data_IF_022638066752
#
_entry.id   IF_022638066752
#
_cell.length_a   1.000
_cell.length_b   1.000
_cell.length_c   1.000
_cell.angle_alpha   90.00
_cell.angle_beta   90.00
_cell.angle_gamma   90.00
#
_symmetry.space_group_name_H-M   'P 1'
#
loop_
_entity.id
_entity.type
_entity.pdbx_description
1 polymer ?
#
# COMPACT_ATOMS: atom_id res chain seq x y z
N UNK A 1 -23.36 24.57 -30.28
CA UNK A 1 -22.04 24.19 -30.14
C UNK A 1 -21.03 23.96 -29.00
N UNK A 2 -21.77 24.82 -27.71
CA UNK A 2 -21.14 24.21 -26.35
C UNK A 2 -21.57 22.99 -25.69
N UNK A 3 -22.52 22.39 -26.04
CA UNK A 3 -23.05 21.14 -25.65
C UNK A 3 -22.15 19.83 -26.29
N UNK A 4 -21.47 20.30 -27.55
CA UNK A 4 -20.81 19.48 -28.56
C UNK A 4 -19.38 19.28 -28.21
N UNK A 5 -19.06 20.52 -27.82
CA UNK A 5 -17.50 20.35 -27.02
C UNK A 5 -17.64 19.90 -25.57
N UNK A 6 -18.71 20.04 -24.88
CA UNK A 6 -18.64 19.31 -23.40
C UNK A 6 -18.59 18.15 -23.68
N UNK A 7 -19.24 17.30 -24.55
CA UNK A 7 -19.35 16.19 -24.73
C UNK A 7 -18.15 15.56 -25.18
N UNK A 8 -17.50 16.01 -25.93
CA UNK A 8 -16.02 15.60 -26.15
C UNK A 8 -14.84 16.03 -25.37
N UNK A 9 -14.75 16.90 -24.28
CA UNK A 9 -14.19 17.13 -23.69
C UNK A 9 -14.44 15.92 -21.87
N UNK A 10 -15.59 15.20 -21.97
CA UNK A 10 -16.06 14.32 -21.11
C UNK A 10 -15.52 12.99 -21.31
N UNK A 11 -15.99 12.83 -22.79
CA UNK A 11 -15.54 11.33 -23.48
C UNK A 11 -13.49 11.35 -23.59
N UNK A 12 -12.94 12.21 -23.55
CA UNK A 12 -11.63 12.06 -23.77
C UNK A 12 -10.81 12.25 -22.22
N UNK A 13 -11.53 12.79 -21.06
CA UNK A 13 -11.51 12.73 -19.59
C UNK A 13 -11.45 11.28 -19.30
N UNK A 14 -12.48 10.82 -19.52
CA UNK A 14 -13.01 9.20 -19.20
C UNK A 14 -12.03 8.37 -19.59
N UNK A 15 -11.63 8.34 -20.60
CA UNK A 15 -10.43 7.56 -21.56
C UNK A 15 -9.26 7.88 -20.81
N UNK A 16 -9.08 8.91 -20.67
CA UNK A 16 -7.41 9.23 -19.67
C UNK A 16 -7.55 8.85 -18.28
N UNK A 17 -8.70 8.95 -17.58
CA UNK A 17 -8.71 8.26 -16.51
C UNK A 17 -8.56 6.41 -16.29
N UNK A 18 -9.14 6.24 -17.60
CA UNK A 18 -9.23 4.68 -18.01
C UNK A 18 -7.67 4.24 -18.28
N UNK A 19 -7.04 4.84 -18.86
CA UNK A 19 -5.45 4.87 -19.28
C UNK A 19 -4.90 4.55 -17.99
N UNK A 20 -4.93 5.96 -16.78
CA UNK A 20 -4.49 6.16 -15.86
C UNK A 20 -4.62 4.59 -14.76
N UNK A 21 -5.83 4.34 -14.90
CA UNK A 21 -6.31 3.09 -13.74
C UNK A 21 -5.55 1.94 -14.25
N UNK A 22 -5.76 1.55 -15.78
CA UNK A 22 -5.10 0.52 -16.13
C UNK A 22 -3.86 0.70 -16.05
N UNK A 23 -2.84 1.50 -16.49
CA UNK A 23 -1.39 1.52 -15.94
C UNK A 23 -1.18 1.70 -14.17
N UNK A 24 -2.14 2.22 -13.79
CA UNK A 24 -1.57 1.86 -12.48
C UNK A 24 -1.74 0.64 -11.98
N UNK A 25 -3.08 -0.21 -12.61
CA UNK A 25 -3.50 -1.03 -11.84
C UNK A 25 -2.72 -1.88 -12.15
N UNK A 26 -2.23 -2.30 -13.16
CA UNK A 26 -1.32 -3.18 -13.81
C UNK A 26 0.20 -3.25 -13.26
N UNK A 27 0.61 -1.95 -12.71
CA UNK A 27 1.65 -1.82 -11.83
C UNK A 27 1.90 -2.27 -10.76
N UNK A 28 0.45 -2.32 -9.98
CA UNK A 28 0.13 -2.20 -8.79
C UNK A 28 -0.35 -4.09 -8.64
N UNK A 29 -0.95 -4.80 -9.51
CA UNK A 29 -1.63 -6.02 -9.47
C UNK A 29 -0.85 -7.03 -10.30
N UNK A 30 -0.05 -6.30 -11.50
CA UNK A 30 1.15 -7.67 -11.33
C UNK A 30 2.44 -7.38 -11.02
N UNK A 31 2.64 -6.30 -9.90
CA UNK A 31 4.17 -6.27 -9.30
C UNK A 31 3.60 -6.99 -7.59
N UNK A 32 2.73 -7.24 -7.46
CA UNK A 32 2.09 -7.50 -6.11
C UNK A 32 2.24 -8.77 -6.10
N UNK A 33 1.19 -9.72 -6.73
CA UNK A 33 1.11 -10.78 -6.59
C UNK A 33 2.74 -11.68 -6.80
N UNK A 34 3.61 -11.02 -8.20
CA UNK A 34 5.13 -11.30 -8.22
C UNK A 34 6.09 -11.41 -7.13
N UNK A 35 5.65 -9.80 -6.25
CA UNK A 35 6.65 -9.33 -5.05
C UNK A 35 6.46 -10.58 -3.87
N UNK A 36 5.30 -10.89 -3.77
CA UNK A 36 4.94 -12.06 -2.70
C UNK A 36 5.95 -13.43 -2.74
N UNK A 37 5.31 -14.24 -4.42
CA UNK A 37 6.41 -15.17 -4.67
C UNK A 37 7.71 -14.79 -4.63
N UNK A 38 8.37 -13.19 -5.03
CA UNK A 38 9.78 -13.46 -5.20
C UNK A 38 10.20 -13.23 -3.77
N UNK A 39 9.79 -13.05 -2.71
CA UNK A 39 9.97 -12.66 -1.50
C UNK A 39 10.01 -14.48 -0.06
N UNK A 40 8.98 -15.15 -0.67
CA UNK A 40 8.40 -15.95 -0.20
C UNK A 40 9.40 -17.46 -1.03
N UNK A 41 9.88 -17.32 -2.24
CA UNK A 41 10.97 -18.49 -2.74
C UNK A 41 11.76 -17.69 -2.92
N UNK A 42 12.46 -16.96 -2.77
CA UNK A 42 13.93 -16.34 -3.82
C UNK A 42 14.78 -15.58 -2.82
N UNK A 43 14.37 -15.05 -1.95
CA UNK A 43 15.05 -14.13 -0.52
C UNK A 43 14.37 -14.35 0.90
N UNK A 44 14.81 -15.20 1.48
CA UNK A 44 14.05 -14.94 3.12
C UNK A 44 14.46 -13.47 3.96
N UNK A 45 15.22 -12.31 2.87
CA UNK A 45 15.26 -11.21 3.44
C UNK A 45 14.69 -10.21 2.19
N UNK A 46 13.83 -9.42 3.03
CA UNK A 46 13.29 -8.53 1.88
C UNK A 46 13.83 -7.45 1.27
N UNK A 47 15.23 -7.18 1.78
CA UNK A 47 15.99 -6.34 1.07
C UNK A 47 17.06 -7.02 -0.44
N UNK A 48 17.06 -8.23 -0.36
CA UNK A 48 17.10 -9.14 -1.57
C UNK A 48 16.14 -9.12 -2.62
N UNK A 49 14.83 -8.72 -2.40
CA UNK A 49 13.79 -8.56 -3.07
C UNK A 49 13.58 -7.60 -3.87
N UNK A 50 14.38 -6.47 -2.99
CA UNK A 50 14.10 -5.01 -3.64
C UNK A 50 15.36 -4.80 -5.06
N UNK A 51 16.47 -5.27 -5.07
CA UNK A 51 17.03 -5.38 -6.16
C UNK A 51 16.51 -6.34 -6.99
N UNK A 52 15.73 -7.36 -6.94
CA UNK A 52 15.03 -8.17 -8.68
C UNK A 52 13.84 -6.76 -9.50
N UNK A 53 13.16 -6.70 -8.52
CA UNK A 53 11.78 -5.64 -8.48
C UNK A 53 12.52 -4.18 -9.32
N UNK A 54 13.45 -3.47 -8.74
CA UNK A 54 13.93 -2.54 -8.74
C UNK A 54 14.63 -2.03 -10.86
N UNK A 55 15.17 -3.80 -10.91
CA UNK A 55 15.86 -4.38 -12.18
C UNK A 55 14.85 -4.34 -13.13
N UNK A 56 13.37 -5.28 -12.73
CA UNK A 56 12.72 -5.02 -13.41
C UNK A 56 12.21 -3.69 -13.84
N UNK A 57 12.17 -2.79 -13.06
CA UNK A 57 11.13 -1.62 -13.36
C UNK A 57 11.85 -0.69 -14.15
N UNK A 58 13.57 -0.89 -13.73
CA UNK A 58 14.57 -0.22 -14.72
C UNK A 58 14.34 -0.67 -16.17
N UNK A 59 14.24 -2.36 -15.87
CA UNK A 59 14.21 -2.69 -17.77
C UNK A 59 13.02 -1.72 -18.02
N UNK A 60 12.08 -2.32 -17.68
CA UNK A 60 10.70 -1.40 -18.08
C UNK A 60 10.98 -0.24 -18.76
N UNK A 61 11.38 0.65 -17.93
CA UNK A 61 11.91 2.63 -18.49
C UNK A 61 12.70 2.11 -19.64
N UNK A 62 13.56 1.48 -19.30
CA UNK A 62 14.12 0.92 -20.58
C UNK A 62 13.69 1.17 -21.86
N UNK A 63 12.69 -0.41 -21.73
CA UNK A 63 11.94 -0.73 -22.65
C UNK A 63 10.80 0.26 -23.45
N UNK A 64 10.63 1.13 -22.40
CA UNK A 64 9.56 2.18 -22.98
C UNK A 64 10.41 2.98 -23.79
N UNK A 65 11.47 3.95 -23.21
CA UNK A 65 12.27 4.29 -24.14
C UNK A 65 13.01 4.29 -25.22
N UNK A 66 12.72 3.20 -25.75
CA UNK A 66 12.94 1.59 -26.96
C UNK A 66 12.34 1.44 -27.51
N UNK A 67 10.95 1.96 -27.29
CA UNK A 67 9.19 2.20 -27.47
C UNK A 67 9.52 0.26 -28.10
N UNK A 68 9.99 -0.55 -27.43
CA UNK A 68 9.62 -1.61 -27.63
C UNK A 68 8.73 -3.04 -26.49
N UNK A 69 7.42 -1.89 -25.81
CA UNK A 69 6.85 -2.23 -25.30
C UNK A 69 5.31 -1.72 -25.80
N UNK A 70 5.24 -1.36 -27.34
CA UNK A 70 4.16 -1.37 -28.11
C UNK A 70 3.23 -0.60 -27.40
N UNK A 71 2.13 -0.54 -26.94
CA UNK A 71 0.68 0.06 -26.76
C UNK A 71 0.75 0.89 -25.66
N UNK A 72 1.57 -0.81 -25.00
CA UNK A 72 1.33 -0.10 -23.34
C UNK A 72 2.54 0.64 -22.89
N UNK A 73 3.57 0.74 -23.69
CA UNK A 73 5.21 1.44 -23.60
C UNK A 73 4.43 3.37 -24.02
N UNK A 74 3.40 3.18 -25.45
CA UNK A 74 3.45 4.74 -25.65
C UNK A 74 2.06 4.92 -24.14
N UNK A 75 1.61 4.67 -23.80
CA UNK A 75 0.32 4.34 -22.85
C UNK A 75 1.17 4.97 -21.34
N UNK A 76 1.72 4.12 -20.66
CA UNK A 76 3.24 4.29 -19.82
C UNK A 76 3.26 5.61 -19.87
N UNK A 77 3.97 6.34 -21.34
CA UNK A 77 4.93 7.42 -21.29
C UNK A 77 3.97 8.53 -21.45
N UNK A 78 2.94 8.67 -21.80
CA UNK A 78 2.36 9.21 -21.64
C UNK A 78 1.40 9.80 -20.30
N UNK A 79 1.15 8.82 -19.51
CA UNK A 79 0.55 8.78 -18.24
C UNK A 79 1.64 9.76 -17.32
N UNK A 80 3.27 9.01 -17.36
CA UNK A 80 4.16 9.39 -16.66
C UNK A 80 4.79 10.56 -16.97
N UNK A 81 4.69 11.17 -18.26
CA UNK A 81 4.39 12.73 -18.41
C UNK A 81 3.53 13.89 -17.86
N UNK A 82 2.38 13.35 -18.43
CA UNK A 82 1.08 13.73 -17.45
C UNK A 82 1.08 13.51 -15.81
N UNK A 83 1.92 13.23 -15.60
CA UNK A 83 2.14 13.08 -13.84
C UNK A 83 3.11 14.06 -13.30
N UNK A 84 3.63 14.34 -14.17
CA UNK A 84 5.01 14.94 -13.90
C UNK A 84 4.71 16.59 -14.56
N UNK A 85 3.56 16.76 -15.49
CA UNK A 85 3.22 17.66 -15.54
C UNK A 85 2.44 18.53 -14.52
N UNK A 86 3.13 20.36 -14.34
CA UNK A 86 2.91 20.61 -12.80
C UNK A 86 1.06 21.08 -13.11
N UNK A 87 0.24 20.41 -11.53
CA UNK A 87 -0.98 19.94 -11.21
C UNK A 87 -1.36 19.44 -10.36
N UNK A 88 -3.03 19.59 -10.06
CA UNK A 88 -2.91 19.12 -8.94
C UNK A 88 -2.82 17.46 -8.66
N UNK A 89 -3.16 16.96 -9.95
CA UNK A 89 -2.89 15.39 -10.21
C UNK A 89 -1.41 14.58 -9.53
N UNK A 90 -0.18 15.54 -9.49
CA UNK A 90 0.96 15.39 -9.14
C UNK A 90 0.77 15.39 -7.59
N UNK A 91 0.20 16.43 -7.12
CA UNK A 91 0.57 16.41 -5.29
C UNK A 91 -0.24 15.55 -4.90
N UNK A 92 -1.64 14.91 -5.76
CA UNK A 92 -2.50 13.79 -5.03
C UNK A 92 -1.58 12.25 -5.23
N UNK A 93 -1.34 12.00 -6.39
CA UNK A 93 -0.52 10.96 -6.33
C UNK A 93 0.94 10.82 -5.27
N UNK A 94 1.58 12.06 -5.76
CA UNK A 94 3.13 11.93 -4.31
C UNK A 94 2.79 11.95 -3.08
N UNK A 95 1.56 12.87 -2.63
CA UNK A 95 0.52 12.75 -1.04
C UNK A 95 0.05 11.56 -0.56
N UNK A 96 -0.76 10.60 -1.82
CA UNK A 96 -0.91 9.27 -1.37
C UNK A 96 -0.35 8.70 -1.46
N UNK A 97 1.25 8.44 -1.77
CA UNK A 97 2.43 7.49 -1.69
C UNK A 97 3.22 8.07 -0.54
N UNK A 98 3.24 9.22 0.10
CA UNK A 98 3.99 9.66 1.31
C UNK A 98 2.87 9.34 2.39
N UNK A 99 1.55 9.55 2.54
CA UNK A 99 1.01 9.02 3.65
C UNK A 99 1.10 7.11 3.51
N UNK A 100 0.89 6.66 2.29
CA UNK A 100 0.74 5.60 2.77
C UNK A 100 1.99 4.30 2.54
N UNK A 101 3.51 5.35 2.69
CA UNK A 101 4.94 5.09 3.38
C UNK A 101 4.06 5.03 4.88
N UNK A 102 4.35 6.32 5.36
CA UNK A 102 3.82 6.50 7.14
C UNK A 102 2.96 5.65 6.85
N UNK A 103 1.65 5.24 7.02
CA UNK A 103 0.81 4.51 7.40
C UNK A 103 1.43 2.93 7.64
N UNK A 104 2.54 2.30 6.41
CA UNK A 104 2.94 1.57 6.52
C UNK A 104 3.83 1.30 7.68
N UNK A 105 4.55 1.98 7.33
CA UNK A 105 5.86 2.28 8.36
C UNK A 105 5.26 2.42 9.60
N UNK A 106 4.61 2.84 10.07
CA UNK A 106 3.66 2.69 11.53
C UNK A 106 3.29 1.59 11.75
N UNK A 107 2.74 1.02 10.74
CA UNK A 107 2.22 -0.45 10.98
C UNK A 107 3.32 -1.51 11.25
N UNK A 108 3.98 -1.35 10.68
CA UNK A 108 5.67 -1.98 10.34
C UNK A 108 6.23 -1.96 11.87
N UNK A 109 6.57 -0.69 12.35
CA UNK A 109 7.38 -0.13 13.60
C UNK A 109 6.03 -0.46 15.18
N UNK A 110 5.00 -0.38 14.82
CA UNK A 110 3.83 -0.49 15.62
C UNK A 110 3.80 -2.14 16.25
N UNK A 111 3.89 -2.97 15.40
CA UNK A 111 4.19 -4.68 15.24
C UNK A 111 5.41 -4.77 16.15
N UNK A 112 6.31 -4.42 15.30
CA UNK A 112 7.52 -4.85 16.01
C UNK A 112 7.73 -4.18 17.17
N UNK A 113 7.18 -2.44 18.02
CA UNK A 113 7.26 -2.09 19.43
C UNK A 113 6.68 -3.09 20.49
N UNK A 114 5.25 -3.74 19.69
CA UNK A 114 4.95 -4.48 20.82
C UNK A 114 5.16 -5.65 20.94
N UNK A 115 6.08 -6.06 20.18
CA UNK A 115 6.73 -7.60 20.37
C UNK A 115 8.39 -7.04 21.18
N UNK A 116 8.24 -6.12 21.39
CA UNK A 116 9.98 -5.88 21.69
C UNK A 116 9.56 -4.82 23.13
N UNK A 117 9.44 -3.38 22.88
CA UNK A 117 9.16 -2.81 23.53
C UNK A 117 8.20 -2.54 24.83
N UNK A 118 6.99 -3.00 24.41
CA UNK A 118 5.50 -2.65 24.86
C UNK A 118 5.00 -4.24 25.48
N UNK A 119 5.82 -5.72 25.28
CA UNK A 119 5.66 -6.96 25.42
C UNK A 119 4.60 -6.93 27.27
N UNK A 120 5.04 -6.36 27.82
CA UNK A 120 4.37 -6.05 29.13
C UNK A 120 2.89 -5.62 28.53
N UNK A 121 2.52 -4.63 28.10
CA UNK A 121 1.02 -4.16 27.97
C UNK A 121 0.32 -4.94 26.96
N UNK A 122 1.27 -5.69 25.91
CA UNK A 122 0.78 -7.00 25.07
C UNK A 122 0.45 -7.76 25.50
N UNK A 123 1.07 -9.17 27.14
CA UNK A 123 0.18 -9.82 27.94
C UNK A 123 -0.70 -9.61 28.43
N UNK A 124 -0.47 -8.23 29.21
CA UNK A 124 -1.55 -7.76 29.79
C UNK A 124 -3.18 -7.86 28.90
N UNK A 125 -3.00 -7.31 28.02
CA UNK A 125 -4.19 -6.90 26.59
C UNK A 125 -4.72 -8.96 26.65
N UNK A 126 -3.60 -9.64 26.25
CA UNK A 126 -3.73 -11.25 26.34
C UNK A 126 -4.26 -11.85 27.47
N UNK A 127 -4.15 -11.33 28.91
CA UNK A 127 -4.41 -12.08 29.63
C UNK A 127 -5.53 -11.54 30.16
N UNK A 128 -5.97 -10.57 29.81
CA UNK A 128 -7.72 -9.74 29.80
C UNK A 128 -8.66 -10.74 28.82
N UNK A 129 -8.42 -10.58 27.83
CA UNK A 129 -9.05 -11.17 26.82
C UNK A 129 -8.82 -13.00 27.32
N UNK A 130 -8.57 -13.38 28.20
CA UNK A 130 -8.25 -14.91 28.55
C UNK A 130 -7.43 -15.66 27.76
N UNK A 131 -6.59 -14.78 27.37
CA UNK A 131 -5.10 -16.08 27.10
C UNK A 131 -5.40 -16.14 25.26
N UNK A 132 -4.64 -16.52 24.73
CA UNK A 132 -4.15 -16.28 23.51
C UNK A 132 -5.42 -17.30 22.79
N UNK A 133 -5.87 -18.72 23.31
CA UNK A 133 -6.58 -19.77 22.50
C UNK A 133 -8.20 -19.08 22.45
N UNK A 134 -8.30 -17.90 23.67
CA UNK A 134 -9.43 -17.58 23.43
C UNK A 134 -9.80 -16.14 22.20
N UNK A 135 -8.60 -15.29 22.54
CA UNK A 135 -9.17 -14.31 21.49
C UNK A 135 -9.07 -15.20 19.97
N UNK A 136 -8.36 -16.06 19.89
CA UNK A 136 -8.58 -17.34 18.36
C UNK A 136 -9.74 -18.16 18.26
N UNK A 137 -10.64 -18.29 19.31
CA UNK A 137 -12.25 -18.66 19.44
C UNK A 137 -12.77 -17.30 19.02
N UNK A 138 -12.43 -16.20 19.90
CA UNK A 138 -13.52 -15.15 19.34
C UNK A 138 -13.03 -14.85 17.94
N UNK A 139 -12.03 -14.91 17.56
CA UNK A 139 -12.03 -14.63 15.80
C UNK A 139 -12.32 -15.74 14.70
N UNK A 140 -12.25 -16.73 15.22
CA UNK A 140 -13.10 -18.23 14.53
C UNK A 140 -14.92 -17.99 14.44
N UNK A 141 -15.25 -17.24 15.42
CA UNK A 141 -16.61 -16.88 15.66
C UNK A 141 -17.04 -15.39 15.32
N UNK A 142 -17.06 -14.77 14.48
CA UNK A 142 -16.99 -13.43 13.63
C UNK A 142 -18.26 -13.38 13.34
N UNK A 143 -18.75 -14.51 12.23
CA UNK A 143 -20.31 -14.66 12.01
C UNK A 143 -21.04 -14.29 13.56
N UNK A 144 -21.02 -14.84 14.55
CA UNK A 144 -21.83 -14.65 15.48
C UNK A 144 -21.43 -13.02 16.27
N UNK A 145 -20.32 -12.82 15.91
CA UNK A 145 -19.85 -11.47 16.60
C UNK A 145 -20.59 -10.28 15.59
N UNK A 146 -20.80 -10.38 14.38
CA UNK A 146 -21.32 -9.93 13.42
C UNK A 146 -22.79 -9.52 13.73
N UNK A 147 -23.39 -10.63 14.06
CA UNK A 147 -25.11 -10.37 14.73
C UNK A 147 -25.19 -9.55 15.65
N UNK A 148 -24.48 -9.49 16.66
CA UNK A 148 -24.30 -8.73 17.68
C UNK A 148 -23.61 -7.29 18.05
N UNK A 149 -23.01 -6.55 16.98
CA UNK A 149 -22.48 -5.53 16.95
C UNK A 149 -23.73 -4.40 16.50
N UNK A 150 -23.50 -2.93 17.84
CA UNK A 150 -24.12 -2.68 17.75
C UNK A 150 -23.45 -1.30 16.65
N UNK A 151 -24.24 -0.41 15.89
CA UNK A 151 -24.08 1.18 15.22
C UNK A 151 -23.18 1.54 16.03
N UNK A 152 -23.60 1.79 17.40
CA UNK A 152 -22.39 2.77 17.95
C UNK A 152 -21.12 2.33 18.76
N UNK A 153 -21.29 0.58 18.57
CA UNK A 153 -19.94 -0.09 18.54
C UNK A 153 -19.29 0.25 17.62
N UNK A 154 -19.85 0.17 16.40
CA UNK A 154 -18.67 0.61 14.99
C UNK A 154 -17.99 2.36 14.76
N UNK A 155 -18.92 2.55 14.94
CA UNK A 155 -18.51 4.28 15.84
C UNK A 155 -17.46 4.59 16.64
N UNK A 156 -17.73 3.91 17.87
CA UNK A 156 -16.90 3.86 19.00
C UNK A 156 -15.55 3.43 18.79
N UNK A 157 -15.24 1.97 17.98
CA UNK A 157 -14.29 1.25 17.25
C UNK A 157 -13.59 2.60 16.58
N UNK A 158 -13.71 2.96 15.07
CA UNK A 158 -13.76 4.20 14.03
C UNK A 158 -13.13 4.88 15.13
N UNK A 159 -13.33 5.80 16.27
CA UNK A 159 -13.00 6.91 16.65
C UNK A 159 -11.81 6.11 17.65
N UNK A 160 -11.85 4.96 18.24
CA UNK A 160 -11.11 4.07 19.25
C UNK A 160 -9.27 4.32 18.83
N UNK A 161 -9.39 3.72 17.09
CA UNK A 161 -7.93 3.32 16.42
C UNK A 161 -7.05 4.81 16.50
N UNK A 162 -7.94 5.64 15.87
CA UNK A 162 -6.97 7.14 15.86
C UNK A 162 -6.72 7.49 17.28
N UNK A 163 -7.72 7.40 18.50
CA UNK A 163 -7.21 7.73 19.77
C UNK A 163 -6.17 6.93 20.25
N UNK A 164 -6.06 5.41 20.43
CA UNK A 164 -5.62 4.75 20.54
C UNK A 164 -3.69 5.26 19.79
N UNK A 165 -3.95 5.79 18.67
CA UNK A 165 -2.61 5.56 18.09
C UNK A 165 -2.08 6.86 18.28
N UNK A 166 -2.85 7.91 18.81
CA UNK A 166 -2.16 9.37 19.29
C UNK A 166 -2.07 9.48 21.03
N UNK A 167 -2.94 8.77 21.29
CA UNK A 167 -3.02 9.04 22.92
C UNK A 167 -2.48 7.38 23.95
N UNK A 168 -2.76 6.59 23.04
CA UNK A 168 -2.21 5.03 23.67
C UNK A 168 -1.42 4.07 22.68
N UNK A 169 -0.50 5.15 22.86
CA UNK A 169 -0.03 4.20 21.57
C UNK A 169 0.48 2.82 22.05
N UNK A 170 1.39 2.34 23.38
CA UNK A 170 1.61 1.50 24.24
C UNK A 170 0.47 0.40 23.25
N UNK A 171 -0.82 0.79 23.79
CA UNK A 171 -1.94 -0.11 23.42
C UNK A 171 -2.50 -0.51 22.11
N UNK A 172 -1.84 0.81 21.28
CA UNK A 172 -2.17 0.34 19.86
C UNK A 172 -1.21 -0.31 19.16
N UNK A 173 -0.02 -0.68 19.21
CA UNK A 173 1.18 -1.15 19.19
C UNK A 173 0.90 -2.59 19.76
N UNK A 174 0.49 -2.65 20.99
CA UNK A 174 0.07 -4.25 21.00
C UNK A 174 -0.78 -4.97 20.52
N UNK A 175 -1.82 -4.40 20.17
CA UNK A 175 -3.05 -5.17 19.53
C UNK A 175 -2.87 -5.15 17.97
N UNK A 176 -1.79 -4.54 17.23
CA UNK A 176 -1.15 -4.94 15.82
C UNK A 176 -0.38 -5.79 16.24
N UNK A 177 0.15 -6.08 17.38
CA UNK A 177 1.40 -7.00 17.38
C UNK A 177 0.68 -8.19 17.59
N UNK A 178 -0.70 -8.74 18.89
CA UNK A 178 -1.69 -9.57 18.82
C UNK A 178 -1.73 -10.29 17.69
N UNK A 179 -2.15 -9.08 16.61
CA UNK A 179 -2.83 -9.73 15.66
C UNK A 179 -2.18 -10.11 14.65
N UNK A 180 -0.92 -9.43 14.59
CA UNK A 180 0.45 -10.43 13.73
C UNK A 180 0.48 -11.72 14.08
N UNK A 181 0.65 -11.79 15.19
CA UNK A 181 0.65 -13.63 16.12
C UNK A 181 -0.54 -14.23 15.39
N UNK A 182 -2.01 -13.24 15.74
CA UNK A 182 -3.13 -14.66 15.08
C UNK A 182 -2.96 -15.07 13.82
N UNK A 183 -2.07 -14.07 13.23
CA UNK A 183 -2.06 -14.22 11.57
C UNK A 183 -0.53 -15.10 11.11
N UNK A 184 -0.11 -15.52 12.20
CA UNK A 184 1.11 -16.49 11.71
C UNK A 184 2.21 -15.17 11.22
N UNK A 185 2.35 -13.69 11.77
CA UNK A 185 3.65 -13.08 10.97
C UNK A 185 2.85 -12.43 9.70
N UNK A 186 2.14 -12.98 8.80
CA UNK A 186 1.30 -12.46 7.66
C UNK A 186 1.06 -10.58 7.61
N UNK A 187 0.27 -9.97 8.67
CA UNK A 187 0.18 -8.54 8.78
C UNK A 187 1.63 -7.77 8.48
N UNK A 188 2.92 -7.95 9.51
CA UNK A 188 3.93 -7.23 9.47
C UNK A 188 4.28 -7.83 8.00
N UNK A 189 4.25 -9.41 7.14
CA UNK A 189 4.92 -9.57 5.66
C UNK A 189 4.13 -8.86 4.96
N UNK A 190 2.65 -8.65 5.01
CA UNK A 190 1.99 -7.69 3.76
C UNK A 190 2.33 -5.55 3.79
N UNK A 191 2.52 -5.57 5.29
CA UNK A 191 2.70 -3.98 5.68
C UNK A 191 4.55 -3.99 5.05
N UNK A 192 5.00 -4.59 5.18
CA UNK A 192 6.41 -4.62 5.11
C UNK A 192 6.68 -4.39 3.09
N UNK A 193 5.80 -5.71 2.50
CA UNK A 193 6.04 -5.74 0.79
C UNK A 193 4.98 -4.30 0.74
N UNK A 194 4.28 -3.75 1.14
CA UNK A 194 3.56 -2.90 1.01
C UNK A 194 4.00 -1.40 0.69
N UNK A 195 5.07 -1.24 1.99
CA UNK A 195 5.79 -0.16 2.56
C UNK A 195 6.81 0.22 0.88
N UNK A 196 7.73 -1.21 1.26
CA UNK A 196 8.74 -1.04 -0.06
C UNK A 196 8.19 -1.07 -1.31
N UNK A 197 7.17 -2.00 -1.99
CA UNK A 197 6.62 -1.48 -3.39
C UNK A 197 6.35 -0.19 -3.45
N UNK A 198 5.87 0.92 -2.62
CA UNK A 198 5.62 2.01 -2.63
C UNK A 198 6.60 2.61 -2.64
N UNK A 199 7.95 2.31 -1.93
CA UNK A 199 9.10 2.97 -1.84
C UNK A 199 9.90 2.67 -3.31
N UNK A 200 9.27 1.81 -3.85
CA UNK A 200 9.86 1.69 -5.25
C UNK A 200 9.30 2.23 -6.18
N UNK A 201 8.02 2.20 -6.41
CA UNK A 201 7.17 2.84 -7.26
C UNK A 201 7.77 4.71 -7.16
N UNK A 202 7.80 5.19 -5.97
CA UNK A 202 7.52 6.59 -5.80
C UNK A 202 9.37 6.95 -6.50
N UNK A 203 10.45 5.61 -6.51
CA UNK A 203 11.27 5.87 -6.26
C UNK A 203 11.74 5.69 -8.21
N UNK A 204 10.84 4.97 -9.10
CA UNK A 204 10.89 4.62 -10.51
C UNK A 204 9.98 5.99 -10.86
N UNK A 205 8.91 6.89 -10.32
CA UNK A 205 8.60 7.63 -10.60
C UNK A 205 9.44 8.86 -10.56
N UNK A 206 10.17 9.34 -9.86
CA UNK A 206 11.30 10.13 -9.28
C UNK A 206 12.35 9.84 -10.70
N UNK A 207 13.02 8.30 -10.97
CA UNK A 207 13.71 8.51 -11.73
C UNK A 207 13.48 8.48 -13.52
N UNK A 208 11.92 8.34 -13.74
CA UNK A 208 11.59 8.49 -15.02
C UNK A 208 11.60 10.27 -15.31
N UNK A 209 11.28 10.76 -13.66
CA UNK A 209 11.62 12.76 -13.95
C UNK A 209 12.98 13.06 -14.60
N UNK A 210 14.01 12.37 -14.57
CA UNK A 210 15.18 12.16 -14.88
C UNK A 210 15.63 12.10 -15.79
N UNK A 211 15.65 10.69 -16.20
CA UNK A 211 15.36 9.82 -17.31
C UNK A 211 14.88 10.35 -19.07
N UNK A 212 13.75 11.02 -18.87
CA UNK A 212 12.95 11.46 -20.13
C UNK A 212 13.15 12.76 -19.80
N UNK A 213 13.82 13.49 -19.12
CA UNK A 213 14.04 15.19 -19.10
C UNK A 213 14.74 15.65 -20.38
N UNK A 214 15.13 15.09 -21.59
CA UNK A 214 16.16 14.65 -22.65
C UNK A 214 15.48 14.70 -23.86
N UNK A 215 14.35 14.42 -24.09
CA UNK A 215 13.23 14.28 -25.46
C UNK A 215 12.61 15.69 -25.56
N UNK A 216 13.65 16.61 -25.57
CA UNK A 216 13.36 17.94 -26.31
C UNK A 216 13.17 17.87 -27.64
#
# INVERSE_FOLDING_TARGET
MSEMKMGFTNRLWNQDRKEFLLVFGVMMFVMLPVRFLLVEYVSDNWWGSFGAISAIAVLMVILVKKNKLGRFGKMFERQMLKLHQKGLRRKVVFGNMIFALIVTGLLIYSINAGDTIYLDTKMEVVEQAGGEEALQEQLGDIDKMYEQITPEQILLALIAIPYLLVAQFPYFASLWAIENDLTHGFLLHFATVAFVETLEFFGILMFYRFALRRKK
#
